data_IF_876341384102
#
_entry.id   IF_876341384102
#
_cell.length_a   1.000
_cell.length_b   1.000
_cell.length_c   1.000
_cell.angle_alpha   90.00
_cell.angle_beta   90.00
_cell.angle_gamma   90.00
#
_symmetry.space_group_name_H-M   'P 1'
#
loop_
_entity.id
_entity.type
_entity.pdbx_description
1 polymer ?
#
# COMPACT_ATOMS: atom_id res chain seq x y z
N UNK A 1 -0.92 12.01 15.03
CA UNK A 1 -0.26 11.24 13.93
C UNK A 1 -1.23 11.58 12.48
N UNK A 2 -0.21 12.44 11.84
CA UNK A 2 -1.11 12.91 10.62
C UNK A 2 -1.49 11.59 9.70
N UNK A 3 -2.71 11.45 9.15
CA UNK A 3 -3.01 10.13 8.17
C UNK A 3 -2.49 10.50 7.15
N UNK A 4 -1.89 11.04 6.47
CA UNK A 4 -1.21 11.83 5.66
C UNK A 4 0.18 11.18 5.14
N UNK A 5 0.85 10.70 6.73
CA UNK A 5 2.09 9.82 6.47
C UNK A 5 1.89 8.40 6.25
N UNK A 6 0.75 7.86 6.81
CA UNK A 6 0.54 6.46 5.98
C UNK A 6 0.03 6.61 5.21
N UNK A 7 -0.47 7.33 3.82
CA UNK A 7 -0.60 7.32 2.89
C UNK A 7 0.81 7.05 2.20
N UNK A 8 1.49 8.03 2.29
CA UNK A 8 3.10 8.35 1.59
C UNK A 8 3.70 6.17 2.18
N UNK A 9 3.34 6.06 3.15
CA UNK A 9 4.22 4.56 3.55
C UNK A 9 3.33 3.44 2.77
N UNK A 10 2.29 3.67 2.72
CA UNK A 10 1.13 3.19 1.17
C UNK A 10 1.98 3.00 0.17
N UNK A 11 1.92 4.18 -0.24
CA UNK A 11 3.15 4.36 -1.82
C UNK A 11 4.43 3.78 -1.99
N UNK A 12 5.10 3.93 -0.62
CA UNK A 12 6.16 3.54 -1.05
C UNK A 12 6.59 1.77 -0.87
N UNK A 13 5.41 1.24 -0.06
CA UNK A 13 5.21 -0.18 0.66
C UNK A 13 4.77 -0.90 -1.32
N UNK A 14 3.71 -0.13 -1.72
CA UNK A 14 3.52 -0.62 -3.35
C UNK A 14 3.97 -0.01 -4.25
N UNK A 15 5.52 0.37 -4.32
CA UNK A 15 6.33 0.71 -4.99
C UNK A 15 7.21 -0.12 -5.27
N UNK A 16 8.08 -0.72 -3.58
CA UNK A 16 8.67 -1.89 -2.94
C UNK A 16 7.88 -2.76 -3.84
N UNK A 17 7.00 -3.33 -4.03
CA UNK A 17 5.82 -4.22 -4.11
C UNK A 17 5.98 -4.23 -5.99
N UNK A 18 6.10 -3.32 -6.37
CA UNK A 18 5.94 -2.98 -8.12
C UNK A 18 7.18 -3.53 -8.69
N UNK A 19 8.37 -2.79 -8.09
CA UNK A 19 9.44 -3.26 -8.57
C UNK A 19 9.92 -4.62 -8.42
N UNK A 20 9.60 -4.96 -6.89
CA UNK A 20 9.89 -6.75 -6.97
C UNK A 20 9.02 -7.40 -7.90
N UNK A 21 8.12 -7.14 -8.77
CA UNK A 21 7.36 -7.55 -9.47
C UNK A 21 7.80 -7.84 -10.96
N UNK A 22 8.26 -6.22 -11.13
CA UNK A 22 9.31 -6.22 -12.28
C UNK A 22 10.88 -7.03 -12.65
N UNK A 23 11.49 -6.79 -11.19
CA UNK A 23 12.92 -7.68 -11.22
C UNK A 23 12.86 -8.83 -11.18
N UNK A 24 11.98 -9.42 -10.77
CA UNK A 24 11.75 -11.30 -9.91
C UNK A 24 11.86 -11.84 -11.21
N UNK A 25 12.09 -12.92 -11.27
CA UNK A 25 11.84 -13.85 -12.57
C UNK A 25 11.28 -15.11 -11.91
N UNK A 26 11.15 -15.60 -9.94
CA UNK A 26 10.99 -16.66 -9.89
C UNK A 26 8.90 -16.38 -9.27
N UNK A 27 7.77 -16.68 -9.90
CA UNK A 27 6.55 -16.82 -9.94
C UNK A 27 5.99 -16.50 -8.34
N UNK A 28 6.82 -16.86 -7.35
CA UNK A 28 6.60 -17.73 -6.00
C UNK A 28 6.47 -15.56 -5.50
N UNK A 29 7.91 -15.06 -5.72
CA UNK A 29 8.38 -14.06 -5.30
C UNK A 29 7.38 -12.92 -6.08
N UNK A 30 7.09 -13.03 -7.27
CA UNK A 30 6.67 -12.44 -7.66
C UNK A 30 4.99 -12.31 -6.90
N UNK A 31 4.30 -13.31 -6.68
CA UNK A 31 2.89 -13.30 -5.79
C UNK A 31 3.32 -12.99 -4.45
N UNK A 32 4.25 -13.11 -3.43
CA UNK A 32 4.45 -12.64 -2.79
C UNK A 32 4.34 -11.11 -2.46
N UNK A 33 5.00 -10.30 -3.79
CA UNK A 33 5.04 -8.89 -4.25
C UNK A 33 3.92 -8.58 -4.29
N UNK A 34 2.88 -9.50 -4.91
CA UNK A 34 1.22 -8.88 -5.01
C UNK A 34 0.69 -8.86 -4.13
N UNK A 35 0.95 -9.64 -2.60
CA UNK A 35 0.34 -9.79 -1.41
C UNK A 35 0.91 -8.79 -0.98
N UNK A 36 2.18 -7.95 -1.17
CA UNK A 36 2.50 -7.06 -0.64
C UNK A 36 1.89 -5.56 -0.80
N UNK A 37 1.46 -5.35 -2.22
CA UNK A 37 0.73 -4.63 -2.96
C UNK A 37 -0.53 -4.26 -2.78
N UNK A 38 -1.09 -5.24 -2.55
CA UNK A 38 -2.30 -5.96 -2.27
C UNK A 38 -2.86 -5.05 -0.86
N UNK A 39 -1.64 -5.53 0.26
CA UNK A 39 -1.86 -4.78 1.56
C UNK A 39 -1.45 -3.32 1.91
N UNK A 40 -0.90 -3.11 1.05
CA UNK A 40 -0.39 -1.56 0.61
C UNK A 40 -1.62 -0.79 0.35
N UNK A 41 -2.34 -1.56 -0.88
CA UNK A 41 -3.68 -0.95 -0.95
C UNK A 41 -4.73 -1.10 -0.14
N UNK A 42 -4.83 -2.03 0.72
CA UNK A 42 -5.39 -1.77 1.79
C UNK A 42 -5.42 -0.31 2.70
N UNK A 43 -4.20 -0.39 2.89
CA UNK A 43 -3.84 0.80 3.92
C UNK A 43 -3.80 2.15 3.80
N UNK A 44 -3.77 2.33 2.38
CA UNK A 44 -4.60 3.23 1.54
C UNK A 44 -6.17 3.26 1.98
N UNK A 45 -6.32 2.39 1.53
CA UNK A 45 -7.86 2.84 1.31
C UNK A 45 -8.87 3.15 2.75
N UNK A 46 -7.74 2.18 4.09
CA UNK A 46 -8.19 2.33 5.58
C UNK A 46 -7.47 3.90 5.84
N UNK A 47 -6.64 4.71 5.36
CA UNK A 47 -6.27 5.81 5.87
C UNK A 47 -7.25 6.92 5.05
N UNK A 48 -7.61 6.41 3.82
CA UNK A 48 -8.41 7.74 3.17
C UNK A 48 -10.18 7.52 3.98
N UNK A 49 -10.51 6.30 4.40
CA UNK A 49 -11.94 6.60 5.00
C UNK A 49 -11.30 6.82 6.27
N UNK A 50 -10.16 6.97 6.85
CA UNK A 50 -10.24 7.70 8.02
C UNK A 50 -10.32 9.28 8.25
N UNK A 51 -9.80 9.52 7.10
CA UNK A 51 -9.35 11.16 6.20
C UNK A 51 -11.11 11.51 5.56
N UNK A 52 -11.56 10.63 5.43
CA UNK A 52 -12.58 11.09 4.80
C UNK A 52 -14.09 11.22 5.83
N UNK A 53 -13.94 9.96 7.08
CA UNK A 53 -14.73 9.34 7.97
C UNK A 53 -13.95 10.50 9.01
N UNK A 54 -13.87 11.87 9.26
CA UNK A 54 -13.32 12.59 9.91
C UNK A 54 -13.86 13.70 9.69
N UNK A 55 -15.43 13.64 8.41
CA UNK A 55 -16.78 14.79 8.64
C UNK A 55 -16.98 14.89 9.43
N UNK A 56 -16.74 16.22 9.75
CA UNK A 56 -16.86 17.17 11.35
C UNK A 56 -18.57 16.37 11.67
N UNK A 57 -18.35 16.06 13.02
CA UNK A 57 -20.35 16.25 13.75
C UNK A 57 -20.18 17.50 13.53
#
# INVERSE_FOLDING_TARGET
>A
MNPVNYLYLAALLFAIGASGVLIRRNAIVVFMCVELMLNACNLALVTFSRMHGNLDG
#
